data_IF_213865854099
#
_entry.id   IF_213865854099
#
_cell.length_a   1.000
_cell.length_b   1.000
_cell.length_c   1.000
_cell.angle_alpha   90.00
_cell.angle_beta   90.00
_cell.angle_gamma   90.00
#
_symmetry.space_group_name_H-M   'P 1'
#
loop_
_entity.id
_entity.type
_entity.pdbx_description
1 polymer ?
#
# COMPACT_ATOMS: atom_id res chain seq x y z
N UNK A 1 14.50 -14.18 20.00
CA UNK A 1 13.98 -12.88 19.28
C UNK A 1 12.52 -12.27 20.38
N UNK A 2 12.39 -11.14 20.55
CA UNK A 2 11.39 -10.84 21.51
C UNK A 2 10.16 -10.78 20.76
N UNK A 3 8.88 -11.32 21.47
CA UNK A 3 7.45 -11.44 20.89
C UNK A 3 6.51 -11.20 22.18
N UNK A 4 5.85 -9.86 21.47
CA UNK A 4 4.90 -9.19 22.33
C UNK A 4 3.21 -9.62 21.92
N UNK A 5 2.74 -10.14 22.87
CA UNK A 5 1.76 -10.51 21.89
C UNK A 5 0.60 -9.65 22.71
N UNK A 6 -0.55 -8.77 22.39
CA UNK A 6 -1.58 -8.03 22.52
C UNK A 6 -2.64 -8.96 21.94
N UNK A 7 -3.44 -9.59 23.56
CA UNK A 7 -4.76 -10.57 23.92
C UNK A 7 -5.77 -9.48 23.65
N UNK A 8 -6.52 -9.64 23.13
CA UNK A 8 -7.48 -8.82 22.90
C UNK A 8 -7.48 -7.33 22.04
N UNK A 9 -8.75 -6.12 22.33
CA UNK A 9 -9.33 -5.45 20.98
C UNK A 9 -8.22 -4.16 21.72
N UNK A 10 -7.73 -3.43 21.12
CA UNK A 10 -6.56 -2.51 21.23
C UNK A 10 -7.30 -1.09 20.14
N UNK A 11 -8.52 -1.18 19.89
CA UNK A 11 -8.84 0.15 18.99
C UNK A 11 -8.92 1.32 19.15
N UNK A 12 -8.67 1.35 20.35
CA UNK A 12 -8.49 2.84 21.21
C UNK A 12 -6.99 2.76 21.59
N UNK A 13 -5.96 1.59 21.55
CA UNK A 13 -4.73 2.21 21.85
C UNK A 13 -3.96 2.57 20.45
N UNK A 14 -3.53 3.76 20.36
CA UNK A 14 -2.69 4.76 19.41
C UNK A 14 -1.28 3.91 19.53
N UNK A 15 -0.21 4.42 18.47
CA UNK A 15 0.95 4.25 18.22
C UNK A 15 1.54 2.67 18.52
N UNK A 16 0.99 1.66 18.52
CA UNK A 16 1.19 0.46 18.67
C UNK A 16 2.38 0.20 17.97
N UNK A 17 3.68 -0.36 18.06
CA UNK A 17 4.92 -0.58 17.31
C UNK A 17 5.80 0.83 16.97
N UNK A 18 5.23 2.27 17.46
CA UNK A 18 5.73 3.24 16.85
C UNK A 18 7.38 3.19 16.90
N UNK A 19 7.80 3.56 15.63
CA UNK A 19 9.12 3.21 15.89
C UNK A 19 10.37 2.00 16.24
N UNK A 20 9.61 0.95 16.36
CA UNK A 20 9.94 -0.65 16.41
C UNK A 20 11.06 -1.15 15.52
N UNK A 21 12.24 -1.20 15.37
CA UNK A 21 13.42 -1.49 14.90
C UNK A 21 13.84 -3.36 14.55
N UNK A 22 13.01 -4.32 15.77
CA UNK A 22 13.32 -5.38 15.47
C UNK A 22 12.09 -5.99 16.49
N UNK A 23 11.96 -7.59 16.06
CA UNK A 23 10.87 -8.42 17.06
C UNK A 23 9.83 -8.56 16.63
N UNK A 24 8.65 -9.03 17.14
CA UNK A 24 7.74 -9.04 16.76
C UNK A 24 6.38 -8.53 17.80
N UNK A 25 5.10 -8.25 17.11
CA UNK A 25 4.41 -7.90 17.88
C UNK A 25 2.78 -8.47 17.38
N UNK A 26 2.28 -9.28 17.90
CA UNK A 26 1.05 -9.45 17.47
C UNK A 26 -0.31 -9.10 18.10
N UNK A 27 -1.35 -8.46 17.75
CA UNK A 27 -2.15 -7.83 17.93
C UNK A 27 -3.87 -8.67 17.64
N UNK A 28 -3.87 -9.78 18.62
CA UNK A 28 -5.29 -10.22 18.49
C UNK A 28 -6.52 -10.01 18.65
N UNK A 29 -6.56 -8.81 17.82
CA UNK A 29 -7.75 -7.66 17.87
C UNK A 29 -7.56 -7.03 16.83
N UNK A 30 -8.89 -5.70 17.28
CA UNK A 30 -8.07 -4.51 16.31
C UNK A 30 -7.20 -3.31 16.80
N UNK A 31 -6.78 -2.67 15.78
CA UNK A 31 -5.68 -1.95 16.73
C UNK A 31 -6.45 -0.36 16.31
N UNK A 32 -5.84 0.64 17.06
CA UNK A 32 -5.92 2.25 16.80
C UNK A 32 -4.82 2.85 16.04
N UNK A 33 -4.94 3.87 15.83
CA UNK A 33 -4.44 5.30 14.75
C UNK A 33 -2.68 5.21 15.04
N UNK A 34 -2.17 5.30 13.93
CA UNK A 34 -0.49 4.94 14.18
C UNK A 34 0.61 3.96 14.57
N UNK A 35 -0.34 3.02 14.33
CA UNK A 35 -0.13 1.36 14.51
C UNK A 35 1.05 0.93 13.58
N UNK A 36 2.49 1.04 14.35
CA UNK A 36 3.55 0.78 13.46
C UNK A 36 4.39 2.48 12.79
N UNK A 37 3.93 3.44 12.94
CA UNK A 37 4.52 4.47 12.30
C UNK A 37 5.38 4.28 12.72
N UNK A 38 6.66 5.21 11.71
CA UNK A 38 8.27 5.09 11.74
C UNK A 38 8.94 4.04 12.17
N UNK A 39 8.19 2.95 11.88
CA UNK A 39 9.26 1.37 12.06
C UNK A 39 10.28 1.18 10.91
N UNK A 40 10.94 1.02 11.50
CA UNK A 40 12.30 0.52 10.95
C UNK A 40 12.82 -1.18 10.54
N UNK A 41 11.98 -1.69 11.39
CA UNK A 41 12.22 -3.16 11.06
C UNK A 41 11.28 -4.21 12.30
N UNK A 42 11.52 -5.19 11.93
CA UNK A 42 10.53 -6.35 12.22
C UNK A 42 9.43 -6.56 12.28
N UNK A 43 8.22 -7.14 12.44
CA UNK A 43 6.88 -7.99 12.16
C UNK A 43 5.63 -7.63 13.25
N UNK A 44 5.07 -6.51 13.01
CA UNK A 44 3.47 -6.12 13.64
C UNK A 44 2.35 -7.34 12.63
N UNK A 45 1.56 -8.03 13.60
CA UNK A 45 0.63 -8.43 12.61
C UNK A 45 -1.03 -7.78 13.41
N UNK A 46 -1.81 -7.33 12.83
CA UNK A 46 -3.20 -7.24 13.21
C UNK A 46 -4.17 -8.51 13.03
N UNK A 47 -4.90 -8.96 14.09
CA UNK A 47 -5.86 -9.94 13.49
C UNK A 47 -6.94 -9.33 12.85
N UNK A 48 -7.16 -8.43 13.68
CA UNK A 48 -8.66 -7.47 13.25
C UNK A 48 -8.55 -6.08 12.02
N UNK A 49 -9.27 -5.37 11.95
CA UNK A 49 -9.06 -4.25 11.75
C UNK A 49 -7.79 -2.99 12.40
N UNK A 50 -7.53 -1.79 11.65
CA UNK A 50 -6.19 -0.86 12.02
C UNK A 50 -6.93 0.37 12.01
N UNK A 51 -6.65 1.62 12.26
CA UNK A 51 -7.12 2.66 12.53
C UNK A 51 -6.37 3.75 11.19
N UNK A 52 -6.52 4.91 11.32
CA UNK A 52 -5.83 5.59 10.15
C UNK A 52 -4.30 5.86 10.79
N UNK A 53 -3.54 6.14 9.60
CA UNK A 53 -2.04 6.48 9.53
C UNK A 53 -1.27 4.55 9.96
N UNK A 54 -1.84 4.02 9.55
CA UNK A 54 -0.64 2.76 9.90
C UNK A 54 0.65 2.83 9.12
N UNK A 55 1.34 2.42 9.56
CA UNK A 55 2.57 2.32 9.22
C UNK A 55 3.04 4.10 8.63
N UNK A 56 2.51 4.91 8.65
CA UNK A 56 3.47 6.16 8.73
C UNK A 56 4.59 6.73 8.40
N UNK A 57 4.89 6.90 7.74
CA UNK A 57 6.27 7.47 7.55
C UNK A 57 7.31 6.04 7.90
N UNK A 58 6.62 4.68 7.37
CA UNK A 58 7.61 3.53 7.89
C UNK A 58 8.97 3.63 6.69
N UNK A 59 9.96 2.91 7.73
CA UNK A 59 11.36 2.91 6.99
C UNK A 59 11.99 1.73 6.50
N UNK A 60 10.86 0.41 7.32
CA UNK A 60 11.67 -0.87 7.06
C UNK A 60 10.67 -2.11 7.94
N UNK A 61 10.78 -2.89 7.84
CA UNK A 61 9.92 -4.38 8.43
C UNK A 61 8.77 -4.43 7.69
N UNK A 62 7.67 -5.12 8.36
CA UNK A 62 6.77 -5.52 7.95
C UNK A 62 5.42 -5.57 8.77
N UNK A 63 4.19 -4.71 8.50
CA UNK A 63 3.14 -4.87 8.87
C UNK A 63 1.82 -6.10 8.09
N UNK A 64 1.53 -6.50 9.00
CA UNK A 64 0.17 -7.14 8.92
C UNK A 64 -1.03 -7.00 8.62
N UNK A 65 -2.46 -6.58 8.19
CA UNK A 65 -3.70 -6.38 8.65
C UNK A 65 -4.18 -7.30 8.16
N UNK A 66 -5.11 -8.06 9.30
CA UNK A 66 -5.46 -9.05 8.41
C UNK A 66 -7.42 -8.77 8.01
N UNK A 67 -7.89 -7.23 8.99
CA UNK A 67 -9.00 -6.91 8.59
C UNK A 67 -8.71 -6.04 7.61
N UNK A 68 -9.25 -4.08 7.45
CA UNK A 68 -9.49 -3.71 6.79
C UNK A 68 -8.43 -2.44 7.61
N UNK A 69 -8.06 -1.64 6.58
CA UNK A 69 -7.32 -0.66 7.39
C UNK A 69 -8.17 0.98 6.99
N UNK A 70 -7.59 1.81 8.09
CA UNK A 70 -8.32 3.26 7.64
C UNK A 70 -7.62 4.13 6.55
N UNK A 71 -7.66 5.41 6.92
CA UNK A 71 -7.01 6.41 5.66
C UNK A 71 -5.35 6.01 5.88
N UNK A 72 -5.19 7.14 5.31
CA UNK A 72 -3.53 7.29 5.51
C UNK A 72 -2.52 6.38 5.55
N UNK A 73 -2.56 5.21 4.87
CA UNK A 73 -2.13 3.99 5.13
C UNK A 73 -0.84 4.14 4.52
N UNK A 74 0.75 3.95 5.29
CA UNK A 74 1.86 4.49 4.80
C UNK A 74 2.55 5.84 4.55
N UNK A 75 0.93 6.83 4.92
CA UNK A 75 1.47 8.43 4.27
C UNK A 75 2.52 8.83 5.21
N UNK A 76 2.47 10.22 4.75
CA UNK A 76 3.35 11.35 5.51
C UNK A 76 2.14 12.09 6.51
N UNK A 77 3.36 12.37 7.45
CA UNK A 77 2.60 13.36 8.28
C UNK A 77 2.22 14.77 7.87
N UNK A 78 1.17 15.62 8.43
CA UNK A 78 0.94 16.94 8.12
C UNK A 78 2.11 17.56 8.23
N UNK A 79 2.50 18.76 6.88
CA UNK A 79 3.57 19.29 6.73
C UNK A 79 4.78 18.25 6.60
N UNK A 80 4.53 16.97 6.54
CA UNK A 80 6.07 16.27 6.51
C UNK A 80 6.00 16.01 4.58
N UNK A 81 7.60 16.00 4.15
CA UNK A 81 7.60 15.80 3.14
C UNK A 81 7.99 14.62 2.36
N UNK A 82 7.97 13.41 3.38
CA UNK A 82 8.34 12.16 2.82
C UNK A 82 7.51 11.29 3.48
N UNK A 83 6.56 10.55 2.83
CA UNK A 83 5.92 9.18 3.69
C UNK A 83 6.55 8.29 3.59
N UNK A 84 6.22 6.88 3.60
CA UNK A 84 6.68 5.66 3.84
C UNK A 84 8.39 5.93 2.44
N UNK A 85 9.45 5.43 3.51
CA UNK A 85 10.63 5.21 2.35
C UNK A 85 11.28 3.98 2.29
N UNK A 86 10.30 2.76 2.96
CA UNK A 86 10.63 1.46 2.66
C UNK A 86 10.06 0.33 3.71
N UNK A 87 10.01 -0.66 3.81
CA UNK A 87 9.16 -1.72 4.58
C UNK A 87 8.00 -1.97 3.75
N UNK A 88 7.49 -3.01 4.16
CA UNK A 88 6.30 -3.92 3.50
C UNK A 88 5.17 -3.64 4.45
N UNK A 89 3.69 -2.70 4.08
CA UNK A 89 2.28 -3.18 4.81
C UNK A 89 1.53 -3.76 3.76
N UNK A 90 0.42 -4.85 4.25
CA UNK A 90 0.11 -5.69 3.82
C UNK A 90 -1.40 -5.36 4.36
N UNK A 91 -2.38 -5.30 3.73
CA UNK A 91 -3.97 -5.36 4.30
C UNK A 91 -4.73 -6.19 3.84
N UNK A 92 -5.76 -7.20 4.24
CA UNK A 92 -6.01 -8.56 3.36
C UNK A 92 -7.91 -7.77 2.98
N UNK A 93 -8.29 -7.01 4.08
CA UNK A 93 -9.47 -6.14 3.64
C UNK A 93 -9.38 -4.74 2.85
N UNK A 94 -9.82 -4.01 3.12
CA UNK A 94 -9.71 -2.73 2.30
C UNK A 94 -9.40 -1.53 2.70
N UNK A 95 -8.85 -0.30 2.49
CA UNK A 95 -8.27 0.51 3.17
C UNK A 95 -8.65 1.82 2.44
N UNK A 96 -8.33 2.57 3.29
CA UNK A 96 -9.51 4.29 3.61
C UNK A 96 -8.66 5.27 1.84
N UNK A 97 -8.72 6.61 2.53
CA UNK A 97 -8.34 7.37 1.20
C UNK A 97 -6.71 7.67 1.61
N UNK A 98 -6.17 8.26 0.52
CA UNK A 98 -4.79 8.81 0.33
C UNK A 98 -3.60 8.02 1.27
N UNK A 99 -4.01 6.60 0.47
CA UNK A 99 -3.16 5.22 0.77
C UNK A 99 -1.25 5.64 0.34
N UNK A 100 -0.20 5.63 0.71
CA UNK A 100 0.68 5.89 0.31
C UNK A 100 0.81 7.37 0.08
N UNK A 101 0.57 8.60 0.48
CA UNK A 101 0.38 9.95 0.14
C UNK A 101 1.79 10.17 0.93
N UNK A 102 2.71 10.90 -0.41
CA UNK A 102 4.16 11.32 -0.19
C UNK A 102 5.00 10.00 0.18
N UNK A 103 4.22 8.92 -0.37
CA UNK A 103 5.24 7.89 -0.66
C UNK A 103 6.35 7.79 -1.19
N UNK A 104 7.93 7.12 -1.12
CA UNK A 104 9.18 7.61 -1.81
C UNK A 104 9.18 6.03 -2.12
N UNK A 105 9.54 5.02 -1.16
CA UNK A 105 9.68 3.28 -1.52
C UNK A 105 9.08 2.53 -0.48
N UNK A 106 9.25 1.18 -0.42
CA UNK A 106 8.58 0.28 0.26
C UNK A 106 7.62 -0.30 -0.62
N UNK A 107 6.76 -1.23 -0.15
CA UNK A 107 5.48 -1.74 -1.20
C UNK A 107 4.14 -2.02 0.02
N UNK A 108 2.91 -1.47 -0.38
CA UNK A 108 1.73 -1.45 0.17
C UNK A 108 1.03 -2.37 -0.53
N UNK A 109 0.29 -3.57 0.10
CA UNK A 109 -0.54 -4.53 -0.43
C UNK A 109 -1.72 -4.21 0.06
N UNK A 110 -2.82 -3.95 -0.99
CA UNK A 110 -3.99 -3.97 -0.59
C UNK A 110 -4.90 -5.07 -1.05
N UNK A 111 -5.92 -6.17 -0.46
CA UNK A 111 -6.26 -7.28 -1.00
C UNK A 111 -7.85 -6.72 -1.59
N UNK A 112 -8.38 -5.67 -1.10
CA UNK A 112 -9.81 -5.29 -1.71
C UNK A 112 -9.57 -3.87 -1.94
N UNK A 113 -10.28 -3.23 -1.84
CA UNK A 113 -11.14 -1.98 -2.80
C UNK A 113 -10.18 -0.45 -1.68
N UNK A 114 -9.82 0.23 -2.47
CA UNK A 114 -8.92 1.51 -2.00
C UNK A 114 -9.99 2.72 -2.07
N UNK A 115 -10.05 3.66 -0.56
CA UNK A 115 -10.74 5.08 -1.05
C UNK A 115 -10.14 5.62 -2.24
N UNK A 116 -10.43 7.31 -2.14
CA UNK A 116 -10.46 7.95 -3.00
C UNK A 116 -8.36 8.35 -3.19
N UNK A 117 -7.80 9.04 -4.23
CA UNK A 117 -6.46 9.64 -3.63
C UNK A 117 -5.58 8.72 -3.25
N UNK A 118 -5.21 7.24 -3.33
CA UNK A 118 -4.36 6.28 -3.68
C UNK A 118 -3.07 6.60 -4.24
N UNK A 119 -1.77 6.60 -3.35
CA UNK A 119 -0.97 7.15 -4.33
C UNK A 119 -0.85 8.62 -4.81
N UNK A 120 -1.74 9.38 -3.88
CA UNK A 120 -1.42 11.38 -4.12
C UNK A 120 -0.09 11.22 -3.58
N UNK A 121 1.04 12.60 -4.67
CA UNK A 121 1.86 13.04 -4.05
C UNK A 121 3.19 11.92 -4.04
N UNK A 122 3.04 10.64 -4.76
CA UNK A 122 3.62 9.54 -4.70
C UNK A 122 5.29 10.27 -5.03
N UNK A 123 6.27 9.85 -4.86
CA UNK A 123 7.79 10.20 -5.55
C UNK A 123 7.94 8.84 -5.81
N UNK A 124 7.51 7.69 -5.29
CA UNK A 124 7.95 6.03 -5.52
C UNK A 124 7.60 5.51 -4.73
N UNK A 125 7.89 4.30 -4.98
CA UNK A 125 7.44 2.89 -4.56
C UNK A 125 6.19 1.88 -4.69
N UNK A 126 5.73 0.72 -4.61
CA UNK A 126 4.89 0.08 -4.92
C UNK A 126 3.86 -0.50 -4.44
N UNK A 127 2.66 0.24 -4.64
CA UNK A 127 0.96 -0.07 -4.64
C UNK A 127 0.63 -1.20 -5.26
N UNK A 128 -0.24 -1.82 -4.84
CA UNK A 128 -0.77 -3.33 -5.44
C UNK A 128 -2.34 -2.84 -5.23
N UNK A 129 -3.20 -3.00 -5.70
CA UNK A 129 -4.56 -3.24 -5.43
C UNK A 129 -4.99 -4.55 -6.28
N UNK A 130 -5.77 -5.17 -5.38
CA UNK A 130 -6.26 -6.41 -5.94
C UNK A 130 -8.01 -6.08 -5.96
N UNK A 131 -8.75 -5.04 -4.87
CA UNK A 131 -10.04 -4.89 -5.32
C UNK A 131 -9.97 -3.72 -6.79
N UNK A 132 -11.05 -2.98 -6.12
CA UNK A 132 -10.99 -1.77 -6.98
C UNK A 132 -10.38 -0.29 -6.52
N UNK A 133 -9.84 0.60 -7.39
CA UNK A 133 -9.24 1.79 -6.91
C UNK A 133 -9.98 2.95 -6.96
N UNK A 134 -10.34 3.89 -5.69
CA UNK A 134 -11.11 4.61 -5.97
C UNK A 134 -10.95 5.74 -6.81
N UNK A 135 -11.16 6.78 -7.10
CA UNK A 135 -11.21 7.44 -8.01
C UNK A 135 -9.71 9.08 -7.54
N UNK A 136 -9.33 9.58 -8.63
CA UNK A 136 -8.07 10.22 -8.31
C UNK A 136 -6.94 9.67 -7.64
N UNK A 137 -6.87 8.18 -8.47
CA UNK A 137 -6.07 7.52 -7.99
C UNK A 137 -4.06 8.27 -8.59
N UNK A 138 -3.29 8.06 -7.90
CA UNK A 138 -2.12 8.65 -8.41
C UNK A 138 -2.29 9.98 -8.77
N UNK A 139 -3.08 11.51 -7.78
CA UNK A 139 -3.14 12.50 -8.30
C UNK A 139 -1.72 13.17 -7.78
N UNK A 140 -1.00 13.83 -8.48
CA UNK A 140 0.19 14.76 -8.64
C UNK A 140 1.27 13.55 -7.82
N UNK A 141 1.32 11.96 -8.65
CA UNK A 141 2.60 11.49 -8.33
C UNK A 141 3.33 11.65 -9.54
N UNK A 142 4.86 12.05 -8.77
CA UNK A 142 5.84 12.41 -9.70
C UNK A 142 6.64 11.00 -10.49
N UNK A 143 6.32 10.06 -9.54
CA UNK A 143 7.31 8.82 -10.57
C UNK A 143 8.61 9.14 -10.70
N UNK A 144 9.24 8.96 -9.55
CA UNK A 144 11.13 8.66 -9.56
C UNK A 144 11.40 7.46 -8.99
N UNK A 145 10.30 6.43 -9.98
CA UNK A 145 10.43 4.92 -9.50
C UNK A 145 9.70 4.55 -8.79
N UNK A 146 9.12 3.21 -9.26
CA UNK A 146 7.64 2.45 -8.90
C UNK A 146 6.87 2.44 -9.72
N UNK A 147 5.28 1.89 -9.59
CA UNK A 147 4.39 1.92 -9.90
C UNK A 147 3.18 1.68 -8.63
N UNK A 148 1.98 2.11 -9.27
CA UNK A 148 0.28 1.84 -8.67
C UNK A 148 -0.11 0.60 -10.00
N UNK A 149 -0.02 -0.81 -9.51
CA UNK A 149 -0.69 -1.41 -9.97
C UNK A 149 -2.13 -2.02 -9.62
N UNK A 150 -3.32 -2.31 -10.46
CA UNK A 150 -5.02 -2.30 -10.06
C UNK A 150 -5.26 -3.35 -10.90
N UNK A 151 -5.83 -4.39 -10.15
CA UNK A 151 -5.87 -5.83 -11.14
C UNK A 151 -7.42 -6.11 -10.51
N UNK A 152 -8.18 -4.87 -9.66
CA UNK A 152 -9.93 -5.28 -9.70
C UNK A 152 -10.09 -3.78 -10.68
N UNK A 153 -9.41 -3.15 -11.30
CA UNK A 153 -9.69 -1.87 -12.15
C UNK A 153 -9.74 -0.94 -11.27
N UNK A 154 -10.10 0.23 -11.47
CA UNK A 154 -9.83 1.82 -11.42
C UNK A 154 -11.56 2.55 -11.98
N UNK A 155 -11.97 3.12 -10.70
CA UNK A 155 -13.44 3.87 -10.84
C UNK A 155 -13.13 4.89 -11.80
N UNK A 156 -12.11 5.80 -12.18
CA UNK A 156 -11.94 7.00 -13.19
C UNK A 156 -10.19 7.14 -12.79
N UNK A 157 -9.87 7.50 -14.18
CA UNK A 157 -8.36 7.73 -14.18
C UNK A 157 -8.55 9.33 -14.57
N UNK A 158 -7.89 10.06 -13.61
CA UNK A 158 -7.28 11.46 -14.37
C UNK A 158 -6.87 11.65 -15.61
N UNK A 159 -7.60 13.06 -16.48
CA UNK A 159 -7.26 13.06 -17.72
C UNK A 159 -5.54 13.48 -17.78
N UNK A 160 -4.93 13.91 -16.75
CA UNK A 160 -3.62 13.84 -16.90
C UNK A 160 -3.08 12.87 -16.59
N UNK A 161 -3.39 11.12 -16.95
CA UNK A 161 -3.06 10.36 -17.40
C UNK A 161 -3.59 9.81 -18.48
N UNK A 162 -2.30 9.41 -19.77
CA UNK A 162 -2.34 8.96 -20.81
C UNK A 162 -2.37 7.11 -21.26
N UNK A 163 -3.15 6.57 -21.81
CA UNK A 163 -2.53 5.60 -22.04
C UNK A 163 -1.55 5.36 -22.91
N UNK A 164 -0.39 4.47 -22.48
CA UNK A 164 0.92 3.95 -23.35
C UNK A 164 0.87 2.99 -24.14
N UNK A 165 0.52 2.28 -23.60
CA UNK A 165 0.48 0.85 -24.06
C UNK A 165 0.38 -0.39 -23.33
N UNK A 166 -0.46 -1.03 -23.71
CA UNK A 166 -1.02 -3.07 -23.10
C UNK A 166 -0.04 -3.57 -23.83
N UNK A 167 0.17 -5.15 -22.26
CA UNK A 167 1.67 -5.23 -22.27
C UNK A 167 1.41 -6.21 -20.91
N UNK A 168 2.06 -7.66 -21.07
CA UNK A 168 2.53 -8.46 -19.82
C UNK A 168 3.39 -7.62 -19.66
N UNK A 169 3.81 -7.57 -18.05
CA UNK A 169 5.06 -7.05 -17.46
C UNK A 169 5.37 -7.72 -16.89
N UNK A 170 6.58 -8.44 -17.61
CA UNK A 170 7.29 -9.57 -17.11
C UNK A 170 8.21 -9.23 -15.80
N UNK A 171 8.46 -8.27 -15.45
CA UNK A 171 8.64 -7.87 -13.67
C UNK A 171 7.17 -8.15 -12.89
N UNK A 172 6.22 -8.05 -13.11
CA UNK A 172 4.82 -8.39 -12.51
C UNK A 172 4.96 -9.81 -12.15
N UNK A 173 5.28 -10.85 -12.74
CA UNK A 173 5.32 -12.34 -12.30
C UNK A 173 6.25 -12.70 -10.89
N UNK A 174 6.98 -11.69 -10.88
CA UNK A 174 8.37 -11.95 -9.42
C UNK A 174 7.63 -11.11 -8.45
N UNK A 175 6.59 -10.28 -8.39
CA UNK A 175 5.78 -9.94 -7.78
C UNK A 175 4.71 -10.41 -7.28
N UNK A 176 3.88 -11.17 -8.20
CA UNK A 176 2.99 -12.29 -8.13
C UNK A 176 3.01 -13.44 -7.32
N UNK A 177 4.91 -13.73 -7.33
CA UNK A 177 5.34 -15.01 -6.84
C UNK A 177 5.70 -14.63 -5.38
N UNK A 178 6.22 -13.26 -5.17
CA UNK A 178 6.58 -13.17 -3.95
C UNK A 178 5.42 -12.46 -2.87
N UNK A 179 4.10 -11.96 -3.29
CA UNK A 179 3.45 -11.92 -2.60
C UNK A 179 2.43 -13.51 -1.97
N UNK A 180 2.04 -14.62 -3.19
CA UNK A 180 2.05 -15.51 -2.95
C UNK A 180 2.66 -16.38 -1.73
N UNK A 181 4.57 -16.59 -2.25
CA UNK A 181 4.94 -17.44 -0.95
C UNK A 181 5.71 -16.47 -0.16
N UNK A 182 5.21 -15.43 0.34
CA UNK A 182 5.57 -14.42 1.38
C UNK A 182 4.62 -13.70 2.47
N UNK A 183 3.40 -13.48 1.74
CA UNK A 183 2.34 -12.97 2.20
C UNK A 183 1.30 -13.46 2.33
N UNK A 184 0.76 -14.64 1.32
CA UNK A 184 0.05 -15.62 1.58
C UNK A 184 -1.11 -15.15 0.88
N UNK A 185 -1.00 -14.62 0.23
CA UNK A 185 -2.25 -13.70 -0.61
C UNK A 185 -2.24 -14.87 -1.96
N UNK A 186 -3.51 -14.75 -2.35
CA UNK A 186 -4.09 -15.65 -3.58
C UNK A 186 -3.94 -15.07 -4.78
N UNK A 187 -2.85 -15.20 -5.03
CA UNK A 187 -2.53 -14.29 -6.40
C UNK A 187 -2.19 -14.87 -7.86
N UNK A 188 -2.49 -15.83 -7.93
CA UNK A 188 -2.16 -16.97 -9.11
C UNK A 188 -3.08 -16.80 -10.16
N UNK A 189 -3.92 -16.16 -9.91
CA UNK A 189 -4.76 -15.51 -11.15
C UNK A 189 -4.81 -14.32 -11.60
N UNK A 190 -3.60 -13.51 -11.34
CA UNK A 190 -3.03 -12.50 -12.07
C UNK A 190 -2.00 -12.88 -12.97
N UNK A 191 -0.95 -13.99 -12.23
CA UNK A 191 0.20 -14.38 -13.34
C UNK A 191 -0.48 -14.10 -14.73
N UNK A 192 0.66 -13.39 -15.27
CA UNK A 192 0.92 -12.88 -16.72
C UNK A 192 -0.20 -12.13 -17.13
N UNK A 193 -1.03 -11.74 -16.17
CA UNK A 193 -2.19 -11.17 -16.97
C UNK A 193 -1.75 -9.78 -17.77
N UNK A 194 -2.38 -9.53 -18.92
CA UNK A 194 -1.98 -8.33 -19.83
C UNK A 194 -2.36 -6.96 -18.65
N UNK A 195 -1.76 -6.00 -18.79
CA UNK A 195 -2.24 -4.28 -18.16
C UNK A 195 -1.66 -3.03 -18.82
N UNK A 196 -2.97 -2.22 -18.97
CA UNK A 196 -2.72 -1.37 -19.26
C UNK A 196 -1.67 -0.43 -18.96
N UNK A 197 -1.30 0.13 -19.30
CA UNK A 197 -0.16 1.53 -19.06
C UNK A 197 -0.76 2.62 -18.65
N UNK A 198 -0.89 3.34 -18.17
CA UNK A 198 -0.98 4.79 -18.06
C UNK A 198 0.26 5.61 -17.67
N UNK A 199 0.65 6.62 -18.23
CA UNK A 199 1.62 7.52 -17.94
C UNK A 199 1.02 8.88 -17.37
N UNK A 200 1.36 9.46 -16.18
CA UNK A 200 1.01 10.78 -15.59
C UNK A 200 1.77 10.86 -14.30
N UNK A 201 1.37 11.81 -13.34
CA UNK A 201 0.34 12.64 -13.54
C UNK A 201 1.08 13.60 -14.73
N UNK A 202 0.69 14.11 -15.64
CA UNK A 202 1.19 15.02 -16.59
C UNK A 202 1.34 16.86 -15.63
N UNK A 203 0.20 16.59 -15.21
CA UNK A 203 0.31 17.84 -14.01
C UNK A 203 1.67 18.50 -12.64
N UNK A 204 2.80 17.29 -12.62
CA UNK A 204 3.77 17.24 -12.23
C UNK A 204 5.14 16.29 -13.03
N UNK A 205 4.75 16.29 -14.58
CA UNK A 205 6.24 16.06 -14.88
C UNK A 205 6.13 14.27 -15.76
N UNK A 206 4.78 13.82 -15.30
CA UNK A 206 4.66 12.35 -16.01
C UNK A 206 5.19 11.59 -15.77
N UNK A 207 6.26 11.35 -14.90
CA UNK A 207 6.67 10.10 -14.63
C UNK A 207 6.00 9.02 -14.22
N UNK A 208 4.97 9.01 -13.08
CA UNK A 208 4.21 7.94 -12.78
C UNK A 208 3.57 6.97 -13.79
N UNK A 209 3.59 5.63 -13.17
CA UNK A 209 2.89 4.88 -13.91
C UNK A 209 1.99 4.08 -13.23
N UNK A 210 1.05 4.02 -13.38
CA UNK A 210 -0.56 3.30 -13.54
C UNK A 210 -0.82 2.02 -13.94
N UNK A 211 -0.78 0.52 -13.65
CA UNK A 211 -1.38 -0.16 -14.68
C UNK A 211 -2.20 -0.78 -14.05
N UNK A 212 -3.24 -1.45 -15.27
CA UNK A 212 -4.68 -1.20 -14.95
C UNK A 212 -4.89 -3.25 -15.65
N UNK A 213 -5.03 -3.85 -14.93
CA UNK A 213 -4.84 -5.28 -15.70
C UNK A 213 -5.98 -5.46 -16.56
N UNK A 214 -5.85 -6.20 -17.09
CA UNK A 214 -7.12 -6.51 -18.31
C UNK A 214 -7.67 -7.30 -17.63
N UNK A 215 -9.68 -6.97 -17.41
CA UNK A 215 -10.53 -8.34 -17.13
C UNK A 215 -10.09 -9.61 -17.85
N UNK A 216 -10.14 -10.23 -17.06
CA UNK A 216 -10.06 -11.70 -17.74
C UNK A 216 -11.41 -12.19 -18.48
#
# INVERSE_FOLDING_TARGET
KQLIVIDGDARHIKHIGECMTAGRIVIQGDAGMHTGAQMTGGDLTIAGDVGDWCGAEMKGGLIRVLGNAGNLVGAAYRGSAEGMTGGCIQVNGNAGSEIGSFMRRGMIVISGDTGPFTGVHMNGGEILIFGKAGKRLGAQAKGNGGFIACFGGVTELLPTYKYDTTYTPTFMRLYIRQLSNNLGIDTARYLDMPMRRYRGDLAVGGKAEILVAEKA
#
